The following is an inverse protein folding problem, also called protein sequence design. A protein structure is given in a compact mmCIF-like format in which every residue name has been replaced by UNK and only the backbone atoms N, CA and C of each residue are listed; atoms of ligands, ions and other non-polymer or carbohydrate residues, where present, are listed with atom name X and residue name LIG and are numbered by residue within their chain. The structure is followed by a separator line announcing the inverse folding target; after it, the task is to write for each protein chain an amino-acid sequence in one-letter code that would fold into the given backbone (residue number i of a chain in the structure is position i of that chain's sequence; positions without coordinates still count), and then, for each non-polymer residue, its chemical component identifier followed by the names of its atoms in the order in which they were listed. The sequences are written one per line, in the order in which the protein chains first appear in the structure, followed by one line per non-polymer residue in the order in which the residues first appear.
data_IF_933187867804
#
_entry.id   IF_933187867804
#
_cell.length_a   1.000
_cell.length_b   1.000
_cell.length_c   1.000
_cell.angle_alpha   90.00
_cell.angle_beta   90.00
_cell.angle_gamma   90.00
#
_symmetry.space_group_name_H-M   'P 1'
#
loop_
_entity.id
_entity.type
_entity.pdbx_description
1 polymer ?
#
# COMPACT_ATOMS: atom_id res chain seq x y z
N UNK A 1 10.52 -4.22 -2.56
CA UNK A 1 10.19 -4.51 -1.25
C UNK A 1 10.77 -3.66 -0.75
N UNK A 2 10.48 -2.58 0.43
CA UNK A 2 10.85 -1.83 1.86
C UNK A 2 10.52 -2.16 2.99
N UNK A 3 11.63 -1.80 3.66
CA UNK A 3 12.12 -1.88 4.80
C UNK A 3 12.27 -1.05 5.68
N UNK A 4 11.45 -0.85 7.01
CA UNK A 4 11.95 0.04 7.78
C UNK A 4 11.67 -0.74 9.46
N UNK A 5 12.17 0.02 10.37
CA UNK A 5 12.18 -0.30 11.86
C UNK A 5 10.95 -0.04 11.89
N UNK A 6 10.79 -0.95 13.15
CA UNK A 6 8.75 -0.91 13.44
C UNK A 6 8.93 -0.28 14.52
N UNK A 7 8.08 -0.22 15.95
CA UNK A 7 7.57 0.72 16.69
C UNK A 7 8.45 0.37 18.41
N UNK A 8 8.99 -1.06 17.60
CA UNK A 8 9.96 -1.25 19.14
C UNK A 8 11.49 -1.49 18.28
N UNK A 9 12.43 -1.23 19.36
CA UNK A 9 14.15 -1.19 18.52
C UNK A 9 14.21 -3.16 17.69
N UNK A 10 13.57 -3.85 18.16
CA UNK A 10 13.62 -5.76 17.53
C UNK A 10 12.68 -5.70 16.93
N UNK A 11 12.32 -4.50 16.01
CA UNK A 11 10.65 -4.66 15.19
C UNK A 11 11.32 -4.45 13.68
N UNK A 12 11.09 -5.54 13.15
CA UNK A 12 11.15 -4.99 11.40
C UNK A 12 10.36 -5.22 10.45
N UNK A 13 10.05 -4.13 9.69
CA UNK A 13 8.43 -4.21 9.01
C UNK A 13 8.95 -4.65 7.43
N UNK A 14 8.88 -5.43 7.07
CA UNK A 14 8.86 -5.23 5.87
C UNK A 14 7.63 -5.61 4.97
N UNK A 15 7.48 -4.73 3.79
CA UNK A 15 6.32 -4.89 2.73
C UNK A 15 6.53 -4.56 1.37
N UNK A 16 5.97 -5.50 0.84
CA UNK A 16 6.40 -5.94 -0.92
C UNK A 16 4.66 -5.79 -1.45
N UNK A 17 5.13 -5.76 -2.45
CA UNK A 17 3.81 -6.03 -3.62
C UNK A 17 3.94 -7.83 -3.75
N UNK A 18 2.39 -7.59 -3.87
CA UNK A 18 1.41 -9.14 -4.87
C UNK A 18 0.37 -9.06 -5.04
N UNK A 19 0.23 -10.30 -5.67
CA UNK A 19 -0.63 -10.80 -6.79
C UNK A 19 -1.15 -11.60 -5.96
N UNK A 20 -0.80 -12.64 -5.46
CA UNK A 20 -1.56 -14.40 -5.04
C UNK A 20 -1.53 -14.47 -3.87
N UNK A 21 -2.30 -14.16 -2.49
CA UNK A 21 -2.84 -13.97 -1.16
C UNK A 21 -2.18 -15.22 -0.52
N UNK A 22 -1.36 -16.59 -1.34
CA UNK A 22 -0.98 -17.80 -0.75
C UNK A 22 0.56 -17.29 -1.18
N UNK A 23 0.85 -17.16 -1.85
CA UNK A 23 2.26 -17.05 -2.45
C UNK A 23 2.76 -15.61 -1.70
N UNK A 24 2.08 -14.59 -1.37
CA UNK A 24 2.24 -13.72 -0.31
C UNK A 24 2.30 -14.22 1.37
N UNK A 25 1.43 -14.86 1.66
CA UNK A 25 1.64 -15.41 2.77
C UNK A 25 2.90 -16.44 3.19
N UNK A 26 3.37 -17.10 2.02
CA UNK A 26 4.24 -17.77 2.06
C UNK A 26 5.78 -17.45 2.36
N UNK A 27 5.81 -15.95 1.12
CA UNK A 27 7.11 -15.09 1.05
C UNK A 27 7.14 -14.32 2.89
N UNK A 28 6.11 -14.71 3.52
CA UNK A 28 5.90 -13.54 5.23
C UNK A 28 7.08 -14.68 5.42
N UNK A 29 5.84 -15.53 5.64
CA UNK A 29 6.95 -17.08 6.53
C UNK A 29 8.27 -17.58 6.17
N UNK A 30 8.31 -17.62 4.81
CA UNK A 30 9.86 -18.14 4.68
C UNK A 30 10.82 -16.43 4.83
N UNK A 31 10.84 -15.16 4.76
CA UNK A 31 11.20 -14.36 4.97
C UNK A 31 11.58 -14.25 6.66
N UNK A 32 10.43 -14.36 7.40
CA UNK A 32 10.88 -14.67 8.98
C UNK A 32 11.83 -15.72 9.14
N UNK A 33 11.67 -16.82 8.57
CA UNK A 33 12.19 -17.99 8.64
C UNK A 33 13.71 -17.60 8.67
N UNK A 34 13.92 -16.67 7.36
CA UNK A 34 15.49 -16.47 6.97
C UNK A 34 16.37 -15.36 8.17
N UNK A 35 15.30 -14.25 8.80
CA UNK A 35 15.44 -12.89 9.46
C UNK A 35 15.85 -13.97 10.79
N UNK A 36 15.09 -14.73 11.05
CA UNK A 36 15.19 -15.49 12.72
C UNK A 36 16.67 -16.08 12.18
N UNK A 37 17.75 -16.73 11.55
CA UNK A 37 18.37 -17.06 11.30
C UNK A 37 19.61 -16.74 10.49
N UNK A 38 19.59 -15.16 10.76
CA UNK A 38 20.21 -13.86 9.76
C UNK A 38 21.73 -14.02 11.06
N UNK A 39 21.83 -14.45 11.72
CA UNK A 39 23.25 -14.63 12.54
C UNK A 39 24.07 -16.05 12.44
N UNK A 40 23.27 -16.60 11.66
CA UNK A 40 24.00 -17.91 11.08
C UNK A 40 25.12 -17.85 10.12
N UNK A 41 26.27 -18.58 10.11
CA UNK A 41 27.19 -18.91 8.85
C UNK A 41 26.36 -17.63 7.58
N UNK A 42 27.17 -17.23 6.44
CA UNK A 42 26.78 -17.03 4.93
C UNK A 42 26.13 -18.41 4.42
N UNK A 43 26.60 -19.26 4.23
CA UNK A 43 26.47 -20.42 3.86
C UNK A 43 25.08 -20.98 3.81
N UNK A 44 24.68 -21.22 5.39
CA UNK A 44 23.86 -21.73 6.17
C UNK A 44 22.22 -21.19 5.51
N UNK A 45 22.68 -19.37 5.48
CA UNK A 45 21.43 -18.12 5.22
C UNK A 45 21.68 -18.47 3.68
N UNK A 46 22.65 -19.08 2.77
CA UNK A 46 21.77 -18.82 1.61
C UNK A 46 21.61 -20.44 1.44
N UNK A 47 21.51 -21.18 1.93
CA UNK A 47 21.17 -22.77 1.61
C UNK A 47 19.65 -22.58 2.00
N UNK A 48 19.37 -21.61 2.87
CA UNK A 48 17.69 -21.44 3.50
C UNK A 48 17.23 -20.39 2.82
N UNK A 49 17.97 -19.57 1.86
CA UNK A 49 16.82 -18.63 1.00
C UNK A 49 16.86 -19.71 -0.17
N UNK A 50 17.46 -20.35 -0.39
CA UNK A 50 17.13 -21.19 -2.03
C UNK A 50 16.25 -22.46 -1.53
N UNK A 51 16.38 -22.66 -0.40
CA UNK A 51 14.99 -23.84 0.03
C UNK A 51 13.77 -22.80 0.00
N UNK A 52 13.60 -21.70 1.07
CA UNK A 52 12.69 -21.07 0.79
C UNK A 52 11.90 -20.13 -0.42
N UNK A 53 12.53 -19.99 -1.15
CA UNK A 53 12.55 -19.78 -2.89
C UNK A 53 11.71 -20.62 -3.39
N UNK A 54 11.99 -22.26 -3.26
CA UNK A 54 11.69 -23.53 -3.96
C UNK A 54 10.37 -23.53 -3.08
N UNK A 55 10.31 -23.97 -1.99
CA UNK A 55 8.95 -23.70 -1.37
C UNK A 55 7.35 -22.57 -1.81
N UNK A 56 8.80 -21.09 -1.94
CA UNK A 56 7.44 -20.54 -2.00
C UNK A 56 7.31 -20.13 -3.91
N UNK A 57 8.07 -21.11 -4.60
CA UNK A 57 7.70 -21.24 -6.14
C UNK A 57 6.33 -22.55 -6.29
N UNK A 58 6.57 -23.09 -5.42
CA UNK A 58 5.48 -24.51 -5.34
C UNK A 58 4.29 -24.19 -4.22
N UNK A 59 4.44 -22.93 -3.81
CA UNK A 59 3.35 -22.39 -2.80
C UNK A 59 2.09 -22.24 -3.51
N UNK A 60 0.76 -22.79 -3.19
CA UNK A 60 -0.96 -22.69 -3.95
C UNK A 60 -0.83 -21.02 -4.27
N UNK A 61 -1.22 -20.60 -4.96
CA UNK A 61 -1.37 -19.23 -5.69
C UNK A 61 -2.30 -18.40 -4.91
N UNK A 62 -3.48 -18.84 -3.99
CA UNK A 62 -4.37 -18.31 -3.00
C UNK A 62 -4.84 -17.51 -4.21
N UNK A 63 -6.06 -16.71 -3.53
CA UNK A 63 -6.46 -15.51 -3.95
C UNK A 63 -6.04 -14.35 -4.81
N UNK A 64 -6.48 -13.90 -5.89
CA UNK A 64 -6.28 -12.35 -6.14
C UNK A 64 -6.45 -11.75 -4.94
N UNK A 65 -6.14 -10.17 -4.78
CA UNK A 65 -6.50 -9.19 -4.14
C UNK A 65 -7.78 -8.73 -4.55
N UNK A 66 -8.51 -8.78 -3.60
CA UNK A 66 -9.69 -7.48 -3.96
C UNK A 66 -9.72 -6.29 -4.82
N UNK A 67 -9.71 -6.14 -5.66
CA UNK A 67 -9.68 -4.44 -6.28
C UNK A 67 -11.29 -4.12 -6.01
N UNK A 68 -11.02 -2.69 -5.47
CA UNK A 68 -12.16 -1.81 -5.01
C UNK A 68 -12.38 -0.96 -6.41
N UNK A 69 -14.15 -1.58 -7.05
CA UNK A 69 -14.74 -1.14 -7.81
C UNK A 69 -15.05 0.13 -7.51
N UNK A 70 -15.08 1.30 -8.20
CA UNK A 70 -15.27 2.70 -7.67
C UNK A 70 -16.93 2.78 -8.38
N UNK A 71 -17.91 3.18 -7.35
CA UNK A 71 -19.15 3.69 -8.03
C UNK A 71 -19.01 5.06 -8.03
N UNK A 72 -18.14 5.80 -7.97
CA UNK A 72 -17.71 7.20 -7.78
C UNK A 72 -16.91 7.53 -9.08
N UNK A 73 -17.31 8.59 -9.98
CA UNK A 73 -16.14 9.43 -10.51
C UNK A 73 -14.96 9.22 -10.13
N UNK A 74 -13.61 8.83 -10.28
CA UNK A 74 -12.27 9.01 -9.92
C UNK A 74 -11.18 9.78 -11.12
N UNK A 75 -10.35 10.67 -10.31
CA UNK A 75 -9.21 10.94 -10.90
C UNK A 75 -8.27 10.46 -10.82
N UNK A 76 -7.38 10.03 -11.62
CA UNK A 76 -6.33 9.61 -11.45
C UNK A 76 -5.19 10.64 -11.78
N UNK A 77 -4.07 11.04 -10.82
CA UNK A 77 -3.22 12.23 -11.46
C UNK A 77 -1.81 11.30 -11.21
N UNK A 78 -1.16 11.14 -12.37
CA UNK A 78 0.00 11.09 -12.36
C UNK A 78 1.19 11.97 -12.88
N UNK A 79 2.79 11.75 -12.98
CA UNK A 79 3.50 12.57 -12.51
C UNK A 79 4.72 12.86 -11.88
N UNK A 80 5.69 13.45 -12.35
CA UNK A 80 6.74 13.75 -11.49
C UNK A 80 6.69 14.68 -10.57
N UNK A 81 6.12 16.16 -11.13
CA UNK A 81 5.57 16.73 -10.24
C UNK A 81 4.52 17.58 -10.23
N UNK A 82 3.69 18.12 -9.18
CA UNK A 82 2.87 18.55 -9.69
C UNK A 82 1.27 17.96 -9.17
N UNK A 83 1.68 16.93 -8.31
CA UNK A 83 0.44 16.17 -8.45
C UNK A 83 -0.47 16.47 -7.24
N UNK A 84 0.25 16.62 -6.10
CA UNK A 84 -0.48 16.79 -4.76
C UNK A 84 -0.93 18.14 -5.16
N UNK A 85 -0.09 19.34 -5.58
CA UNK A 85 -0.88 20.78 -6.18
C UNK A 85 -2.40 20.23 -7.06
N UNK A 86 -1.97 19.65 -8.10
CA UNK A 86 -3.12 19.56 -9.05
C UNK A 86 -4.30 18.63 -8.05
N UNK A 87 -4.55 17.90 -7.41
CA UNK A 87 -5.21 17.09 -6.61
C UNK A 87 -6.04 18.30 -5.74
N UNK A 88 -5.21 19.21 -5.16
CA UNK A 88 -5.77 19.57 -3.99
C UNK A 88 -6.84 20.57 -5.31
N UNK A 89 -6.32 21.29 -6.46
CA UNK A 89 -6.97 22.25 -7.37
C UNK A 89 -8.32 21.72 -7.46
N UNK A 90 -8.27 20.11 -8.14
CA UNK A 90 -9.60 19.70 -8.57
C UNK A 90 -10.42 19.47 -7.54
N UNK A 91 -10.06 19.23 -5.86
CA UNK A 91 -10.45 19.01 -5.04
C UNK A 91 -11.24 20.40 -4.55
N UNK A 92 -10.44 21.29 -4.39
CA UNK A 92 -11.42 22.80 -4.64
C UNK A 92 -12.06 23.02 -5.48
N UNK A 93 -11.93 23.04 -6.67
CA UNK A 93 -12.81 22.86 -7.78
C UNK A 93 -14.36 22.25 -7.14
N UNK A 94 -14.30 21.24 -7.33
CA UNK A 94 -15.04 19.73 -7.06
C UNK A 94 -15.92 20.54 -5.66
N UNK A 95 -15.65 20.62 -4.79
CA UNK A 95 -16.40 21.39 -3.57
C UNK A 95 -17.00 22.58 -3.92
N UNK A 96 -16.53 23.47 -4.68
CA UNK A 96 -17.06 24.70 -5.04
C UNK A 96 -17.84 24.37 -6.09
N UNK A 97 -18.16 23.92 -6.72
CA UNK A 97 -19.25 23.06 -7.39
C UNK A 97 -20.43 22.03 -6.63
N UNK A 98 -19.95 21.93 -5.40
CA UNK A 98 -20.99 21.14 -4.18
C UNK A 98 -20.95 20.44 -4.01
N UNK A 99 -19.77 19.25 -4.48
CA UNK A 99 -19.49 17.90 -4.35
C UNK A 99 -18.86 17.47 -3.29
N UNK A 100 -19.26 16.44 -2.50
CA UNK A 100 -18.45 15.81 -1.52
C UNK A 100 -16.73 15.30 -1.83
N UNK A 101 -15.92 15.97 -2.15
CA UNK A 101 -14.36 14.71 -2.48
C UNK A 101 -13.80 14.99 -1.61
N UNK A 102 -12.87 13.58 -1.92
CA UNK A 102 -12.08 12.99 -1.10
C UNK A 102 -10.49 13.22 -2.15
N UNK A 103 -9.90 13.12 -1.71
CA UNK A 103 -8.29 12.80 -2.35
C UNK A 103 -7.30 12.82 -1.51
N UNK A 104 -6.02 11.56 -2.01
CA UNK A 104 -5.10 11.43 -1.61
C UNK A 104 -3.78 11.95 -2.01
N UNK A 105 -2.61 12.20 -1.52
CA UNK A 105 -1.68 12.72 -1.59
C UNK A 105 -0.33 12.12 -0.56
N UNK A 106 0.56 13.06 -0.59
CA UNK A 106 2.10 12.33 -0.03
C UNK A 106 1.65 12.68 1.34
N UNK A 107 0.69 13.94 1.76
CA UNK A 107 0.87 14.22 3.04
C UNK A 107 -0.10 14.21 3.23
N UNK A 108 -1.28 13.92 3.12
CA UNK A 108 -2.51 12.82 3.73
C UNK A 108 -3.64 11.93 3.05
N UNK A 109 -4.63 12.01 3.52
CA UNK A 109 -5.90 11.42 3.06
C UNK A 109 -7.00 12.87 3.47
N UNK A 110 -7.80 13.45 2.49
CA UNK A 110 -8.49 14.60 2.96
C UNK A 110 -10.39 14.57 2.43
N UNK A 111 -10.69 14.42 3.36
CA UNK A 111 -12.42 14.44 2.99
C UNK A 111 -13.10 15.98 3.49
N UNK A 112 -13.06 16.47 2.09
CA UNK A 112 -14.08 17.76 2.18
C UNK A 112 -13.30 18.97 2.67
N UNK A 113 -12.20 18.39 2.21
CA UNK A 113 -11.00 19.33 2.29
C UNK A 113 -10.95 19.69 3.60
N UNK A 114 -10.89 18.93 4.75
CA UNK A 114 -10.26 18.09 5.96
C UNK A 114 -9.63 17.39 5.55
N UNK A 115 -8.54 17.57 6.05
CA UNK A 115 -7.32 16.10 6.60
C UNK A 115 -7.76 15.11 7.95
N UNK A 116 -8.08 13.95 7.06
CA UNK A 116 -8.15 12.49 7.86
C UNK A 116 -7.35 11.88 8.44
N UNK A 117 -6.49 11.74 7.79
CA UNK A 117 -5.52 11.48 7.96
C UNK A 117 -3.82 11.69 7.41
N UNK A 118 -2.87 11.95 8.27
CA UNK A 118 -1.84 12.41 7.78
C UNK A 118 -0.73 10.97 7.28
N UNK A 119 -0.51 11.32 6.47
CA UNK A 119 1.22 10.56 5.89
C UNK A 119 1.09 10.87 4.18
N UNK A 120 2.21 9.80 3.87
CA UNK A 120 2.09 9.28 2.56
C UNK A 120 0.77 8.70 1.86
N UNK A 121 -0.10 9.10 1.36
CA UNK A 121 -1.23 8.14 0.93
C UNK A 121 -1.18 8.47 -0.50
N UNK A 122 0.14 8.24 -1.55
CA UNK A 122 0.00 8.71 -2.61
C UNK A 122 -0.16 7.32 -3.25
N UNK A 123 -0.48 6.18 -2.70
CA UNK A 123 -0.57 5.15 -3.20
C UNK A 123 -2.00 4.09 -3.03
N UNK A 124 -2.17 3.08 -3.20
CA UNK A 124 -3.70 1.97 -3.26
C UNK A 124 -4.31 2.35 -2.24
N UNK A 125 -3.40 2.84 -0.78
CA UNK A 125 -3.81 2.48 0.68
C UNK A 125 -4.46 3.59 0.72
N UNK A 126 -4.49 4.85 -0.07
CA UNK A 126 -4.80 5.99 0.16
C UNK A 126 -6.54 6.29 -0.78
N UNK A 127 -5.66 5.93 -1.99
CA UNK A 127 -6.75 5.43 -2.38
C UNK A 127 -8.15 4.72 -2.08
N UNK A 128 -8.05 3.53 -1.91
CA UNK A 128 -9.14 2.62 -0.83
C UNK A 128 -9.53 3.31 0.30
N UNK A 129 -9.09 4.01 0.91
CA UNK A 129 -9.18 5.07 2.28
C UNK A 129 -10.85 6.04 1.38
N UNK A 130 -10.29 6.91 0.19
CA UNK A 130 -11.23 7.81 -0.28
C UNK A 130 -12.37 7.23 -0.29
N UNK A 131 -12.03 5.90 -1.27
CA UNK A 131 -12.81 5.57 -2.11
C UNK A 131 -14.35 4.26 -1.40
N UNK A 132 -13.98 4.12 -0.13
CA UNK A 132 -14.88 3.35 1.18
C UNK A 132 -15.78 4.58 1.74
N UNK A 133 -14.77 5.59 1.91
CA UNK A 133 -15.72 7.01 3.01
C UNK A 133 -17.42 6.92 2.25
N UNK A 134 -18.37 6.57 3.01
CA UNK A 134 -19.34 6.88 2.12
C UNK A 134 -20.43 7.37 1.67
N UNK A 135 -19.46 9.50 1.78
CA UNK A 135 -20.30 10.49 1.69
C UNK A 135 -19.11 10.67 0.49
N UNK A 136 -18.01 10.05 -0.48
CA UNK A 136 -17.85 10.95 -0.50
C UNK A 136 -18.09 10.86 -2.43
N UNK A 137 -18.50 11.61 -3.47
CA UNK A 137 -18.96 11.39 -4.58
C UNK A 137 -17.91 11.66 -5.76
N UNK A 138 -16.55 12.20 -5.55
CA UNK A 138 -15.81 12.38 -6.65
C UNK A 138 -13.98 11.98 -5.38
N UNK A 139 -13.52 11.17 -6.39
CA UNK A 139 -12.50 10.68 -5.21
C UNK A 139 -11.31 11.17 -6.60
N UNK A 140 -9.91 11.46 -6.00
CA UNK A 140 -8.67 12.24 -6.72
C UNK A 140 -7.54 11.73 -6.09
#
# INVERSE_FOLDING_TARGET
MRTRTGQTVDELVVAYPWRNAGRAEGLAYGLARVLDRVTAGPQEVAEMIIAEGAALAAAPLGSAPELIRPQIPVVAITGTNGKTTTARMIGHIARQAGRLVGWSSTDGVYIDGRLVEAGDFSGPSGAGRVLRHPGVELAV
#
